data_IF_932990657917
#
_entry.id   IF_932990657917
#
_cell.length_a   1.000
_cell.length_b   1.000
_cell.length_c   1.000
_cell.angle_alpha   90.00
_cell.angle_beta   90.00
_cell.angle_gamma   90.00
#
_symmetry.space_group_name_H-M   'P 1'
#
loop_
_entity.id
_entity.type
_entity.pdbx_description
1 polymer ?
#
# COMPACT_ATOMS: atom_id res chain seq x y z
N UNK A 1 9.41 4.90 -19.17
CA UNK A 1 8.49 6.27 -18.56
C UNK A 1 8.75 6.42 -17.08
N UNK A 2 8.89 7.46 -16.06
CA UNK A 2 9.12 7.49 -14.91
C UNK A 2 7.49 8.00 -14.74
N UNK A 3 7.34 7.57 -13.01
CA UNK A 3 6.03 7.79 -12.41
C UNK A 3 7.03 8.82 -11.07
N UNK A 4 5.82 10.22 -10.45
CA UNK A 4 6.42 10.91 -9.00
C UNK A 4 5.27 10.09 -8.42
N UNK A 5 5.60 9.99 -7.30
CA UNK A 5 4.85 9.02 -6.58
C UNK A 5 4.72 9.68 -4.95
N UNK A 6 3.64 10.37 -4.59
CA UNK A 6 3.71 10.84 -3.37
C UNK A 6 3.56 10.01 -2.06
N UNK A 7 4.21 9.85 -0.81
CA UNK A 7 3.70 8.66 -0.21
C UNK A 7 3.33 9.64 1.38
N UNK A 8 2.53 9.11 1.59
CA UNK A 8 1.53 9.94 2.82
C UNK A 8 2.38 10.15 4.11
N UNK A 9 2.10 10.68 4.97
CA UNK A 9 2.45 10.47 6.42
C UNK A 9 1.60 10.81 7.36
N UNK A 10 0.47 10.16 7.17
CA UNK A 10 -0.48 10.42 7.85
C UNK A 10 -0.45 9.89 9.33
N UNK A 11 -1.17 11.35 9.98
CA UNK A 11 -1.57 10.84 11.47
C UNK A 11 -3.13 10.67 11.62
N UNK A 12 -3.41 9.48 11.72
CA UNK A 12 -5.01 8.67 11.62
C UNK A 12 -5.21 9.28 12.49
N UNK A 13 -6.65 10.07 12.73
CA UNK A 13 -7.15 10.18 13.57
C UNK A 13 -8.06 9.19 13.74
N UNK A 14 -7.64 8.20 15.38
CA UNK A 14 -8.21 7.22 15.55
C UNK A 14 -10.10 7.07 15.33
N UNK A 15 -10.37 6.50 14.84
CA UNK A 15 -11.45 6.16 14.20
C UNK A 15 -12.57 7.27 13.86
N UNK A 16 -12.08 8.32 13.65
CA UNK A 16 -12.77 9.49 13.17
C UNK A 16 -12.30 9.77 11.20
N UNK A 17 -13.66 9.01 10.95
CA UNK A 17 -13.55 9.19 9.22
C UNK A 17 -13.50 10.34 8.79
N UNK A 18 -14.46 11.21 9.57
CA UNK A 18 -14.61 12.93 9.09
C UNK A 18 -13.09 13.71 8.79
N UNK A 19 -12.62 13.71 9.89
CA UNK A 19 -11.67 14.38 10.26
C UNK A 19 -10.34 14.10 9.62
N UNK A 20 -10.07 12.52 9.38
CA UNK A 20 -9.36 11.86 8.27
C UNK A 20 -9.90 11.67 6.87
N UNK A 21 -10.88 12.34 6.14
CA UNK A 21 -11.32 12.76 5.15
C UNK A 21 -10.52 14.33 4.78
N UNK A 22 -10.88 14.74 5.63
CA UNK A 22 -10.26 16.77 5.95
C UNK A 22 -8.63 16.55 5.70
N UNK A 23 -7.76 15.60 6.33
CA UNK A 23 -6.66 15.26 6.12
C UNK A 23 -6.51 14.91 4.59
N UNK A 24 -6.80 13.91 4.29
CA UNK A 24 -6.37 13.18 3.04
C UNK A 24 -6.66 14.37 2.08
N UNK A 25 -7.90 14.89 1.87
CA UNK A 25 -7.54 16.46 0.93
C UNK A 25 -6.96 17.12 0.90
N UNK A 26 -6.05 17.52 1.82
CA UNK A 26 -4.80 18.20 2.19
C UNK A 26 -4.08 18.07 1.22
N UNK A 27 -3.69 16.64 1.63
CA UNK A 27 -2.48 15.64 1.02
C UNK A 27 -2.77 15.60 -0.42
N UNK A 28 -3.82 15.37 -1.09
CA UNK A 28 -4.04 15.04 -2.67
C UNK A 28 -3.66 16.22 -3.00
N UNK A 29 -4.22 17.76 -2.65
CA UNK A 29 -4.28 18.95 -2.76
C UNK A 29 -2.61 19.13 -2.74
N UNK A 30 -1.99 18.77 -2.12
CA UNK A 30 -0.59 19.10 -1.99
C UNK A 30 0.18 18.60 -3.30
N UNK A 31 -0.29 16.82 -3.31
CA UNK A 31 0.27 16.16 -4.11
C UNK A 31 0.18 16.61 -5.77
N UNK A 32 -1.19 16.69 -5.73
CA UNK A 32 -1.25 17.43 -7.16
C UNK A 32 -1.04 18.88 -7.59
N UNK A 33 -0.27 19.28 -6.60
CA UNK A 33 0.35 21.16 -6.68
C UNK A 33 1.75 20.64 -6.72
N UNK A 34 2.49 19.96 -6.98
CA UNK A 34 3.67 18.69 -6.66
C UNK A 34 3.86 18.05 -7.89
N UNK A 35 2.76 17.84 -8.78
CA UNK A 35 2.54 17.36 -10.14
C UNK A 35 2.94 15.54 -9.57
N UNK A 36 2.63 15.36 -8.71
CA UNK A 36 2.57 13.72 -8.94
C UNK A 36 1.65 13.08 -9.56
N UNK A 37 2.25 12.38 -9.86
CA UNK A 37 0.97 10.76 -10.75
C UNK A 37 0.08 9.83 -9.65
N UNK A 38 0.47 9.83 -8.78
CA UNK A 38 0.08 8.69 -7.90
C UNK A 38 0.32 9.15 -6.38
N UNK A 39 -1.03 9.19 -5.76
CA UNK A 39 -0.89 9.32 -3.94
C UNK A 39 -0.84 8.03 -3.45
N UNK A 40 0.00 7.95 -2.71
CA UNK A 40 -0.79 6.53 -1.94
C UNK A 40 -1.11 6.88 -0.32
N UNK A 41 -2.16 6.03 0.58
CA UNK A 41 -2.35 6.58 1.70
C UNK A 41 -2.00 4.89 2.63
N UNK A 42 -2.39 5.27 3.56
CA UNK A 42 -2.26 3.70 4.60
C UNK A 42 -3.15 2.78 4.74
N UNK A 43 -2.92 1.97 5.07
CA UNK A 43 -3.97 0.85 5.73
C UNK A 43 -5.05 1.30 6.17
N UNK A 44 -6.34 1.21 6.35
CA UNK A 44 -7.35 1.54 6.60
C UNK A 44 -7.53 2.98 6.77
N UNK A 45 -7.03 3.61 5.80
CA UNK A 45 -6.89 5.01 5.75
C UNK A 45 -7.88 6.11 6.71
N UNK A 46 -9.27 5.73 6.69
CA UNK A 46 -10.29 6.53 7.37
C UNK A 46 -10.59 6.12 8.96
N UNK A 47 -9.55 5.41 9.21
CA UNK A 47 -10.36 4.70 10.66
C UNK A 47 -8.96 4.26 11.80
N UNK A 48 -7.75 3.86 10.93
CA UNK A 48 -6.52 3.12 11.54
C UNK A 48 -7.04 1.92 11.81
N UNK A 49 -6.08 1.15 12.52
CA UNK A 49 -6.39 -0.24 12.53
C UNK A 49 -7.53 -0.67 13.67
N UNK A 50 -8.87 -0.69 13.40
CA UNK A 50 -9.25 -0.75 14.23
C UNK A 50 -9.87 -2.31 14.35
N UNK A 51 -10.15 -2.97 15.05
CA UNK A 51 -10.90 -3.79 15.57
C UNK A 51 -12.52 -4.28 15.90
N UNK A 52 -13.11 -2.75 15.55
CA UNK A 52 -14.57 -2.73 15.76
C UNK A 52 -15.07 -2.67 14.28
N UNK A 53 -15.11 -3.65 13.47
CA UNK A 53 -15.74 -3.75 11.91
C UNK A 53 -16.85 -3.25 11.70
N UNK A 54 -17.76 -3.01 12.87
CA UNK A 54 -19.51 -3.04 12.44
C UNK A 54 -19.55 -1.42 12.66
N UNK A 55 -18.78 -0.77 13.62
CA UNK A 55 -18.89 0.76 13.33
C UNK A 55 -18.18 1.29 12.51
N UNK A 56 -17.30 0.53 11.89
CA UNK A 56 -15.98 1.14 11.01
C UNK A 56 -15.84 1.08 9.90
N UNK A 57 -17.08 -0.43 9.20
CA UNK A 57 -16.67 -0.98 7.42
C UNK A 57 -17.67 0.03 6.90
N UNK A 58 -17.21 0.44 5.45
CA UNK A 58 -18.05 0.83 4.68
C UNK A 58 -19.60 -0.12 4.22
N UNK A 59 -20.29 0.02 4.08
CA UNK A 59 -21.73 -0.69 4.15
C UNK A 59 -22.14 -0.37 2.43
N UNK A 60 -22.15 0.86 1.79
CA UNK A 60 -22.40 1.33 0.77
C UNK A 60 -21.06 1.85 -0.33
N UNK A 61 -20.19 1.63 -0.02
CA UNK A 61 -18.84 1.85 -0.93
C UNK A 61 -18.70 3.58 -0.92
N UNK A 62 -19.02 3.86 0.71
CA UNK A 62 -18.49 5.37 0.92
C UNK A 62 -17.25 5.73 0.65
N UNK A 63 -15.77 5.03 0.89
CA UNK A 63 -14.36 5.19 0.71
C UNK A 63 -14.31 5.26 -0.29
N UNK A 64 -14.69 4.47 -0.95
CA UNK A 64 -14.24 4.36 -2.88
C UNK A 64 -15.22 5.48 -3.72
N UNK A 65 -16.33 6.09 -2.68
CA UNK A 65 -16.98 6.92 -3.92
C UNK A 65 -15.68 8.34 -3.43
N UNK A 66 -15.71 8.36 -2.02
CA UNK A 66 -14.89 9.71 -1.98
C UNK A 66 -13.81 9.78 -2.67
N UNK A 67 -12.88 8.94 -2.67
CA UNK A 67 -11.48 8.70 -3.45
C UNK A 67 -11.77 8.50 -4.47
N UNK A 68 -12.66 8.21 -5.32
CA UNK A 68 -12.81 8.17 -6.86
C UNK A 68 -12.92 9.74 -7.42
N UNK A 69 -13.83 10.78 -6.31
CA UNK A 69 -14.50 11.94 -6.48
C UNK A 69 -13.14 12.57 -6.26
N UNK A 70 -12.12 12.34 -5.69
CA UNK A 70 -11.27 13.38 -5.26
C UNK A 70 -10.03 13.15 -6.50
N UNK A 71 -9.89 11.64 -6.89
CA UNK A 71 -9.35 11.59 -7.85
C UNK A 71 -9.22 12.05 -9.24
N UNK A 72 -10.76 12.03 -9.39
CA UNK A 72 -11.28 13.23 -10.49
C UNK A 72 -10.79 14.34 -10.54
N UNK A 73 -11.29 14.81 -9.44
CA UNK A 73 -10.84 16.56 -8.97
C UNK A 73 -9.94 16.65 -9.19
N UNK A 74 -8.79 15.69 -8.97
CA UNK A 74 -7.32 16.64 -8.74
C UNK A 74 -5.92 15.73 -10.22
N UNK A 75 -6.97 14.92 -10.85
CA UNK A 75 -6.26 14.57 -11.44
C UNK A 75 -5.36 13.18 -11.38
N UNK A 76 -5.20 12.56 -10.45
CA UNK A 76 -4.03 12.14 -9.85
C UNK A 76 -4.78 10.64 -9.08
N UNK A 77 -4.00 9.60 -9.97
CA UNK A 77 -3.76 8.34 -8.91
C UNK A 77 -4.21 8.05 -7.86
N UNK A 78 -5.05 7.36 -6.60
CA UNK A 78 -5.17 7.20 -5.35
C UNK A 78 -5.43 5.69 -5.27
N UNK A 79 -4.40 5.43 -4.18
CA UNK A 79 -4.05 4.22 -3.34
C UNK A 79 -4.55 4.40 -1.83
N UNK A 80 -5.45 3.32 -1.57
CA UNK A 80 -5.80 3.63 -0.17
C UNK A 80 -6.20 2.47 0.60
N UNK A 81 -6.41 2.36 1.86
CA UNK A 81 -6.76 1.26 2.28
C UNK A 81 -8.07 1.69 3.48
N UNK A 82 -9.16 0.76 3.10
CA UNK A 82 -10.23 0.63 4.06
C UNK A 82 -11.16 -0.83 4.22
N UNK A 83 -12.30 -1.07 4.87
CA UNK A 83 -12.56 -1.69 5.47
C UNK A 83 -14.42 -1.97 5.19
N UNK A 84 -14.74 -3.40 4.57
CA UNK A 84 -15.79 -3.72 4.54
C UNK A 84 -16.16 -4.82 5.40
N UNK A 85 -17.11 -5.05 5.77
CA UNK A 85 -18.17 -6.08 5.89
C UNK A 85 -19.57 -6.77 5.21
N UNK A 86 -19.14 -7.84 4.46
CA UNK A 86 -20.07 -8.58 3.43
C UNK A 86 -20.59 -9.62 4.46
N UNK A 87 -20.38 -9.94 5.36
CA UNK A 87 -20.88 -11.36 6.61
C UNK A 87 -20.62 -10.64 8.06
N UNK A 88 -20.22 -11.78 8.71
CA UNK A 88 -20.05 -11.70 10.14
C UNK A 88 -18.32 -11.17 10.32
N UNK A 89 -17.87 -11.64 9.35
CA UNK A 89 -16.14 -11.10 9.58
C UNK A 89 -15.96 -9.91 8.53
N UNK A 90 -15.65 -9.04 8.93
CA UNK A 90 -14.68 -7.70 8.30
C UNK A 90 -13.91 -8.13 6.76
N UNK A 91 -13.39 -7.33 5.71
CA UNK A 91 -12.53 -7.20 5.01
C UNK A 91 -11.47 -6.33 5.07
N UNK A 92 -10.17 -6.30 4.84
CA UNK A 92 -9.63 -5.36 4.71
C UNK A 92 -8.63 -5.55 3.57
N UNK A 93 -9.06 -3.81 2.68
CA UNK A 93 -8.89 -3.68 1.85
C UNK A 93 -7.95 -2.65 1.02
N UNK A 94 -7.23 -2.72 0.03
CA UNK A 94 -6.49 -1.90 -0.35
C UNK A 94 -6.97 -1.43 -1.97
N UNK A 95 -7.60 -0.21 -2.05
CA UNK A 95 -8.18 -0.37 -3.32
C UNK A 95 -7.16 1.09 -4.05
N UNK A 96 -6.93 0.70 -5.74
CA UNK A 96 -6.72 1.55 -6.35
C UNK A 96 -7.05 2.21 -7.15
N UNK A 97 -7.49 3.63 -7.70
CA UNK A 97 -8.34 4.64 -8.65
C UNK A 97 -7.42 5.38 -9.53
N UNK A 98 -7.90 5.20 -10.86
CA UNK A 98 -7.06 5.98 -12.13
C UNK A 98 -7.24 7.55 -11.93
N UNK A 99 -6.81 8.59 -12.47
CA UNK A 99 -6.87 9.89 -12.61
C UNK A 99 -7.96 10.26 -13.01
N UNK A 100 -9.02 9.37 -13.79
CA UNK A 100 -10.75 9.26 -14.00
C UNK A 100 -11.66 9.09 -12.61
N UNK A 101 -11.14 8.44 -11.52
CA UNK A 101 -11.55 7.98 -10.68
C UNK A 101 -12.48 6.42 -11.13
N UNK A 102 -12.10 5.88 -12.10
CA UNK A 102 -12.47 4.27 -12.18
C UNK A 102 -11.41 3.43 -11.42
N UNK A 103 -11.88 2.21 -10.19
CA UNK A 103 -11.71 1.66 -9.46
C UNK A 103 -10.52 0.36 -10.54
N UNK A 104 -9.38 0.63 -10.52
CA UNK A 104 -8.57 -0.12 -11.18
C UNK A 104 -8.16 -1.37 -10.67
N UNK A 105 -7.95 -1.88 -9.09
CA UNK A 105 -7.88 -2.95 -8.22
C UNK A 105 -8.36 -2.63 -7.32
N UNK A 106 -8.62 -3.59 -6.47
CA UNK A 106 -9.74 -3.71 -4.78
C UNK A 106 -9.21 -5.00 -4.21
N UNK A 107 -7.77 -5.42 -3.80
CA UNK A 107 -7.13 -5.93 -3.41
C UNK A 107 -7.39 -6.43 -1.99
N UNK A 108 -7.90 -7.80 -0.58
CA UNK A 108 -8.02 -8.28 -0.10
C UNK A 108 -7.27 -8.54 0.86
N UNK A 109 -6.40 -8.03 1.78
CA UNK A 109 -5.76 -8.32 2.56
C UNK A 109 -5.61 -10.08 2.74
N UNK A 110 -4.76 -10.64 2.97
CA UNK A 110 -4.54 -12.25 2.49
C UNK A 110 -4.27 -12.95 4.15
N UNK A 111 -3.44 -12.04 4.16
CA UNK A 111 -3.11 -12.42 6.20
C UNK A 111 -3.07 -11.60 7.45
N UNK A 112 -4.16 -11.86 7.75
CA UNK A 112 -4.66 -11.01 9.13
C UNK A 112 -3.91 -11.13 10.44
N UNK A 113 -3.51 -10.12 10.97
CA UNK A 113 -2.57 -10.01 11.74
C UNK A 113 -3.26 -10.62 12.98
N UNK A 114 -3.26 -12.11 13.36
CA UNK A 114 -3.46 -13.48 14.72
C UNK A 114 -3.10 -12.41 16.20
N UNK A 115 -1.91 -12.24 16.28
CA UNK A 115 -1.25 -11.52 17.09
C UNK A 115 -1.85 -10.15 17.95
N UNK A 116 -2.34 -9.38 16.61
CA UNK A 116 -3.23 -8.05 17.03
C UNK A 116 -4.53 -8.44 17.25
N UNK A 117 -5.08 -9.15 17.08
CA UNK A 117 -6.47 -9.79 17.04
C UNK A 117 -7.43 -10.05 15.74
N UNK A 118 -6.73 -9.44 14.77
CA UNK A 118 -7.21 -9.33 13.64
C UNK A 118 -7.97 -10.17 13.32
N UNK A 119 -7.29 -11.66 12.96
CA UNK A 119 -8.60 -12.92 12.73
C UNK A 119 -9.39 -13.45 13.51
N UNK A 120 -10.17 -12.43 14.43
CA UNK A 120 -11.26 -12.28 15.03
C UNK A 120 -12.14 -11.38 14.78
N UNK A 121 -11.65 -10.83 13.83
CA UNK A 121 -12.78 -9.56 13.53
C UNK A 121 -12.83 -9.49 12.00
N UNK A 122 -11.54 -9.77 11.35
CA UNK A 122 -11.30 -10.19 9.71
C UNK A 122 -10.88 -11.49 9.04
N UNK A 123 -11.76 -11.82 7.97
CA UNK A 123 -11.11 -12.82 7.43
C UNK A 123 -10.01 -12.34 6.09
N UNK A 124 -9.40 -13.05 5.83
CA UNK A 124 -8.60 -13.07 4.70
C UNK A 124 -8.65 -13.05 3.21
N UNK A 125 -8.29 -12.34 2.49
CA UNK A 125 -8.71 -12.48 0.95
C UNK A 125 -7.94 -14.01 0.66
N UNK A 126 -8.10 -14.44 -1.08
CA UNK A 126 -7.75 -15.90 -1.26
C UNK A 126 -6.89 -15.48 -2.86
N UNK A 127 -6.54 -14.63 -3.05
CA UNK A 127 -6.45 -14.04 -4.46
C UNK A 127 -4.96 -12.99 -4.26
N UNK A 128 -4.13 -13.12 -5.40
CA UNK A 128 -2.97 -11.99 -5.75
C UNK A 128 -3.68 -11.19 -6.13
N UNK A 129 -3.40 -9.54 -6.02
CA UNK A 129 -3.95 -8.48 -6.58
C UNK A 129 -3.00 -8.56 -7.68
N UNK A 130 -3.00 -8.29 -8.95
CA UNK A 130 -1.61 -7.81 -9.99
C UNK A 130 -2.17 -7.09 -11.53
N UNK A 131 -2.30 -5.83 -11.35
CA UNK A 131 -2.53 -5.31 -12.66
C UNK A 131 -1.37 -4.74 -13.62
N UNK A 132 -1.78 -3.94 -14.66
CA UNK A 132 -0.85 -3.55 -15.53
C UNK A 132 -1.85 -2.13 -15.77
N UNK A 133 -0.84 -1.04 -15.77
CA UNK A 133 -0.84 0.58 -15.87
C UNK A 133 -0.14 1.12 -16.98
N UNK A 134 -0.44 1.06 -17.96
CA UNK A 134 1.00 1.91 -18.78
C UNK A 134 2.46 0.96 -18.79
N UNK A 135 3.34 1.05 -18.28
CA UNK A 135 4.55 0.39 -18.17
C UNK A 135 4.39 -0.47 -16.46
N UNK A 136 3.45 0.09 -16.04
CA UNK A 136 3.69 -0.43 -14.50
C UNK A 136 2.82 -1.34 -14.09
N UNK A 137 3.57 -2.57 -13.79
CA UNK A 137 2.90 -4.14 -13.64
C UNK A 137 3.11 -4.04 -12.00
N UNK A 138 1.94 -3.64 -11.31
CA UNK A 138 1.81 -3.49 -10.24
C UNK A 138 1.39 -4.65 -9.36
N UNK A 139 2.30 -5.32 -8.40
CA UNK A 139 1.47 -6.21 -7.32
C UNK A 139 1.15 -5.18 -6.06
N UNK A 140 0.18 -5.49 -5.37
CA UNK A 140 -0.28 -5.05 -4.26
C UNK A 140 -0.47 -6.03 -2.60
N UNK A 141 -0.02 -5.13 -1.80
CA UNK A 141 -0.17 -6.17 -0.73
C UNK A 141 -0.71 -4.73 1.28
N UNK A 142 -0.76 -5.98 1.83
CA UNK A 142 -1.51 -5.02 2.98
C UNK A 142 -0.37 -5.25 4.39
N UNK A 143 0.30 -4.50 4.87
CA UNK A 143 0.67 -4.71 5.97
C UNK A 143 1.70 -6.51 6.50
N UNK A 144 0.63 -6.77 6.90
CA UNK A 144 1.12 -8.27 7.70
C UNK A 144 1.41 -8.78 6.63
N UNK A 145 0.99 -8.81 5.33
CA UNK A 145 1.66 -9.42 4.11
C UNK A 145 2.61 -9.34 3.70
N UNK A 146 3.63 -8.42 4.77
CA UNK A 146 5.15 -8.64 3.82
C UNK A 146 6.04 -9.11 4.78
N UNK A 147 5.74 -9.76 5.28
CA UNK A 147 6.26 -11.11 6.15
C UNK A 147 6.36 -12.37 5.76
N UNK A 148 5.16 -12.48 4.53
CA UNK A 148 4.88 -13.72 3.48
C UNK A 148 5.86 -13.54 2.45
N UNK A 149 7.03 -14.14 2.15
CA UNK A 149 7.61 -14.00 0.97
C UNK A 149 6.85 -15.22 -0.50
N UNK A 150 6.32 -16.14 0.37
CA UNK A 150 5.47 -16.63 -0.72
C UNK A 150 4.78 -16.25 -1.45
N UNK A 151 3.80 -15.20 -0.71
CA UNK A 151 2.94 -14.33 -1.55
C UNK A 151 3.49 -13.93 -2.48
N UNK A 152 4.33 -13.05 -2.25
CA UNK A 152 5.07 -11.88 -3.54
C UNK A 152 6.00 -13.30 -4.51
N UNK A 153 6.58 -14.26 -4.30
CA UNK A 153 7.12 -14.64 -5.04
C UNK A 153 5.97 -15.65 -6.16
N UNK A 154 4.05 -15.63 -5.66
CA UNK A 154 3.24 -16.41 -6.65
C UNK A 154 2.98 -14.90 -7.43
N UNK A 155 3.26 -13.72 -7.42
CA UNK A 155 3.02 -12.89 -8.42
C UNK A 155 3.83 -12.94 -9.59
N UNK A 156 3.40 -12.54 -11.01
CA UNK A 156 3.86 -12.59 -12.18
C UNK A 156 5.35 -12.38 -12.56
N UNK A 157 5.90 -12.64 -12.89
CA UNK A 157 7.19 -12.48 -13.67
C UNK A 157 7.73 -11.00 -13.90
N UNK A 158 6.70 -10.56 -14.69
CA UNK A 158 6.53 -9.21 -15.19
C UNK A 158 6.26 -8.07 -14.33
N UNK A 159 5.78 -7.97 -12.89
CA UNK A 159 5.72 -7.52 -11.59
C UNK A 159 7.01 -6.63 -11.81
N UNK A 160 6.97 -5.75 -11.87
CA UNK A 160 8.20 -4.13 -11.53
C UNK A 160 7.88 -3.25 -10.59
N UNK A 161 6.78 -2.89 -9.86
CA UNK A 161 6.29 -2.47 -8.76
C UNK A 161 5.43 -2.83 -7.90
N UNK A 162 5.83 -2.75 -6.48
CA UNK A 162 5.07 -3.44 -5.64
C UNK A 162 4.38 -2.16 -4.32
N UNK A 163 3.03 -2.09 -4.04
CA UNK A 163 2.97 -0.57 -3.32
C UNK A 163 2.22 -1.60 -1.99
N UNK A 164 2.69 -1.27 -0.86
CA UNK A 164 2.35 -2.25 -0.03
C UNK A 164 1.61 -0.73 1.82
N UNK A 165 0.59 -1.30 2.22
CA UNK A 165 -0.23 0.03 2.96
C UNK A 165 -0.12 -0.49 4.16
N UNK A 166 0.04 0.25 4.94
CA UNK A 166 0.67 -0.31 6.37
C UNK A 166 0.15 0.25 7.75
N UNK A 167 -0.48 0.05 8.62
CA UNK A 167 -0.07 0.18 10.39
C UNK A 167 0.50 0.07 10.88
N UNK A 168 1.85 -0.19 10.41
CA UNK A 168 3.01 -0.88 11.13
C UNK A 168 3.79 -0.33 12.51
N UNK A 169 3.62 -1.00 13.89
CA UNK A 169 4.41 -0.09 15.36
C UNK A 169 5.66 0.04 15.09
N UNK A 170 5.85 1.30 15.75
CA UNK A 170 7.52 1.53 15.45
C UNK A 170 7.54 0.66 16.66
N UNK A 171 7.48 -0.01 17.22
CA UNK A 171 7.99 -1.41 18.38
C UNK A 171 8.60 -1.86 17.17
N UNK A 172 8.55 -2.57 16.26
CA UNK A 172 8.75 -3.40 14.99
C UNK A 172 9.55 -2.96 13.52
N UNK A 173 10.02 -1.38 13.65
CA UNK A 173 10.28 -0.46 12.47
C UNK A 173 11.51 -1.21 11.69
N UNK A 174 12.43 -1.74 12.53
CA UNK A 174 13.67 -2.44 12.14
C UNK A 174 13.21 -3.44 11.17
N UNK A 175 12.34 -4.08 11.34
CA UNK A 175 11.33 -5.21 10.69
C UNK A 175 10.85 -4.55 9.15
N UNK A 176 10.29 -3.60 9.57
CA UNK A 176 9.50 -2.96 7.93
C UNK A 176 10.68 -3.01 7.06
N UNK A 177 11.49 -1.62 7.50
CA UNK A 177 12.63 -1.59 6.23
C UNK A 177 13.64 -2.73 5.87
N UNK A 178 14.05 -3.97 6.66
CA UNK A 178 14.21 -5.24 6.25
C UNK A 178 13.53 -6.01 5.34
N UNK A 179 12.62 -5.79 5.97
CA UNK A 179 11.43 -6.49 4.67
C UNK A 179 11.05 -6.03 3.42
N UNK A 180 10.96 -4.71 3.56
CA UNK A 180 10.79 -3.80 2.13
C UNK A 180 11.74 -3.95 1.55
N UNK A 181 12.74 -3.97 2.20
CA UNK A 181 14.35 -4.20 0.79
C UNK A 181 14.25 -5.48 0.89
N UNK A 182 14.54 -6.67 1.49
CA UNK A 182 14.35 -7.89 0.95
C UNK A 182 13.26 -8.25 0.42
N UNK A 183 11.81 -7.89 -0.01
CA UNK A 183 11.29 -7.83 -1.35
C UNK A 183 11.50 -7.14 -2.78
N UNK A 184 12.39 -6.07 -2.37
CA UNK A 184 12.81 -5.61 -3.39
C UNK A 184 13.53 -5.92 -4.11
N UNK A 185 15.08 -6.70 -3.38
CA UNK A 185 16.08 -7.70 -3.89
C UNK A 185 15.41 -8.77 -4.65
N UNK A 186 14.48 -9.44 -3.70
CA UNK A 186 13.74 -11.16 -4.13
C UNK A 186 13.06 -10.77 -5.61
N UNK A 187 11.84 -9.75 -5.43
CA UNK A 187 11.04 -9.60 -6.41
C UNK A 187 11.82 -8.82 -7.74
N UNK A 188 12.75 -8.43 -7.62
CA UNK A 188 13.44 -7.54 -8.95
C UNK A 188 12.49 -6.35 -9.26
N UNK A 189 11.95 -5.85 -8.11
CA UNK A 189 11.10 -4.94 -8.28
C UNK A 189 11.08 -3.74 -7.42
N UNK A 190 10.89 -2.33 -7.58
CA UNK A 190 10.67 -1.31 -6.85
C UNK A 190 9.34 -1.30 -5.99
N UNK A 191 9.66 -1.24 -4.61
CA UNK A 191 8.66 -1.81 -3.53
C UNK A 191 8.51 -0.49 -3.06
N UNK A 192 7.20 0.70 -3.01
CA UNK A 192 7.05 1.43 -2.39
C UNK A 192 5.56 1.01 -1.07
N UNK A 193 6.37 1.37 0.16
CA UNK A 193 5.65 1.27 1.42
C UNK A 193 5.47 2.21 2.21
N UNK A 194 4.16 2.69 2.20
CA UNK A 194 3.26 3.52 2.91
C UNK A 194 2.67 3.06 4.62
N UNK A 195 3.50 3.58 5.52
CA UNK A 195 2.80 3.75 6.89
C UNK A 195 2.37 4.70 7.22
N UNK A 196 1.10 4.82 8.58
CA UNK A 196 0.57 5.95 9.25
C UNK A 196 2.08 6.73 10.21
N UNK A 197 1.51 7.78 10.74
CA UNK A 197 2.26 7.95 11.88
C UNK A 197 1.36 8.39 13.01
N UNK A 198 2.20 9.28 14.00
CA UNK A 198 1.12 9.25 14.94
C UNK A 198 0.77 8.56 16.42
N UNK A 199 -0.16 8.20 16.85
CA UNK A 199 -0.83 7.20 17.84
C UNK A 199 -1.85 6.49 17.23
N UNK A 200 -2.13 5.33 18.12
CA UNK A 200 -3.87 4.70 17.46
C UNK A 200 -4.13 3.39 18.43
N UNK A 201 -4.78 3.93 19.28
CA UNK A 201 -5.04 2.67 20.24
C UNK A 201 -3.92 2.39 20.93
N UNK A 202 -3.33 3.62 21.66
CA UNK A 202 -2.06 3.46 22.69
C UNK A 202 -1.15 2.59 21.79
N UNK A 203 -1.11 2.34 20.63
CA UNK A 203 0.29 2.27 19.76
C UNK A 203 1.01 3.43 18.95
N UNK A 204 1.93 3.39 19.09
CA UNK A 204 3.06 4.25 18.63
C UNK A 204 3.23 3.86 16.84
N UNK A 205 3.49 5.17 15.94
CA UNK A 205 4.11 5.11 14.89
C UNK A 205 5.19 6.06 14.86
N UNK A 206 5.90 5.79 14.11
CA UNK A 206 6.73 6.45 13.33
C UNK A 206 6.70 6.90 11.71
N UNK A 207 6.90 8.04 11.19
CA UNK A 207 7.67 8.61 10.12
C UNK A 207 8.38 7.22 9.62
N UNK A 208 8.18 6.37 8.23
CA UNK A 208 8.50 5.54 8.27
C UNK A 208 8.15 4.69 6.54
N UNK A 209 7.29 5.67 5.99
CA UNK A 209 7.32 5.27 4.48
C UNK A 209 8.33 5.60 3.95
N UNK A 210 8.69 4.47 2.34
CA UNK A 210 9.85 4.19 2.14
C UNK A 210 9.62 3.72 0.93
N UNK A 211 10.76 3.78 -0.17
CA UNK A 211 10.55 3.57 -1.21
C UNK A 211 11.93 2.69 -1.57
N UNK A 212 12.17 1.49 -2.03
CA UNK A 212 13.38 1.07 -2.47
C UNK A 212 13.22 0.51 -3.74
N UNK A 213 14.74 0.69 -4.75
CA UNK A 213 14.66 0.39 -5.75
C UNK A 213 14.55 -1.20 -6.23
N UNK A 214 15.16 -2.13 -7.26
CA UNK A 214 15.34 -3.60 -7.25
C UNK A 214 16.91 -3.74 -6.95
N UNK A 215 17.36 -3.26 -6.55
CA UNK A 215 18.73 -3.63 -6.36
C UNK A 215 18.63 -3.97 -4.80
N UNK A 216 17.83 -3.44 -3.82
CA UNK A 216 17.59 -2.88 -2.73
C UNK A 216 18.21 -1.41 -2.35
N UNK A 217 18.50 -0.62 -3.23
CA UNK A 217 19.04 0.72 -2.43
C UNK A 217 17.84 1.25 -1.95
N UNK A 218 17.69 2.38 -1.28
CA UNK A 218 16.86 2.67 -0.33
C UNK A 218 16.89 3.93 -1.69
N UNK A 219 15.26 4.31 -2.19
CA UNK A 219 14.77 6.06 -2.73
C UNK A 219 14.77 7.01 -1.80
N UNK A 220 15.87 8.13 -2.09
CA UNK A 220 15.79 9.02 -1.02
C UNK A 220 14.38 10.01 -1.59
N UNK A 221 13.56 10.76 -0.48
CA UNK A 221 12.27 11.08 -0.57
C UNK A 221 12.87 13.02 -0.61
N UNK A 222 11.92 13.75 -1.71
CA UNK A 222 11.90 14.82 -1.47
C UNK A 222 10.37 15.52 -0.56
N UNK A 223 11.07 15.71 1.17
CA UNK A 223 9.96 15.99 1.70
C UNK A 223 9.02 16.84 1.69
N UNK A 224 7.77 17.00 1.39
CA UNK A 224 7.09 18.43 1.72
C UNK A 224 6.25 18.45 3.12
N UNK A 225 5.26 19.21 3.29
CA UNK A 225 4.77 19.34 4.34
C UNK A 225 4.01 18.28 4.92
N UNK A 226 3.26 17.45 3.87
CA UNK A 226 2.55 16.40 4.19
C UNK A 226 2.96 14.93 3.39
N UNK A 227 3.49 15.01 2.76
CA UNK A 227 3.66 13.74 1.77
C UNK A 227 5.48 13.53 1.43
N UNK A 228 5.64 12.47 1.26
CA UNK A 228 7.19 12.15 0.99
C UNK A 228 7.16 11.92 -0.67
N UNK A 229 8.39 12.46 -1.72
CA UNK A 229 8.24 12.50 -3.12
C UNK A 229 9.25 11.01 -3.59
N UNK A 230 8.57 10.39 -3.99
CA UNK A 230 9.82 9.40 -5.07
C UNK A 230 9.54 9.59 -6.46
N UNK A 231 10.51 9.16 -7.00
CA UNK A 231 10.35 9.17 -8.34
C UNK A 231 10.98 7.64 -9.24
N UNK A 232 9.94 6.63 -9.52
CA UNK A 232 10.23 5.61 -10.06
C UNK A 232 10.68 5.66 -11.54
N UNK A 233 11.64 4.85 -12.44
CA UNK A 233 11.91 5.07 -13.46
C UNK A 233 11.65 3.23 -14.23
N UNK A 234 10.41 3.17 -14.45
CA UNK A 234 9.97 2.18 -15.48
C UNK A 234 10.97 1.94 -16.68
N UNK A 235 12.13 2.07 -17.25
CA UNK A 235 12.87 1.73 -18.06
C UNK A 235 13.10 0.40 -18.48
N UNK A 236 13.01 -0.46 -19.47
CA UNK A 236 13.14 -1.81 -19.39
C UNK A 236 14.45 -1.98 -18.89
N UNK A 237 15.70 -0.99 -19.04
CA UNK A 237 17.11 -0.80 -18.50
C UNK A 237 17.23 -1.84 -17.11
N UNK A 238 16.42 -0.82 -16.36
CA UNK A 238 16.77 -1.20 -14.49
C UNK A 238 16.40 -2.37 -14.43
N UNK A 239 15.15 -3.37 -14.91
CA UNK A 239 14.64 -4.60 -14.82
C UNK A 239 15.70 -5.65 -15.46
N UNK A 240 16.22 -5.43 -16.96
CA UNK A 240 17.06 -6.19 -17.12
C UNK A 240 17.84 -6.73 -16.44
N UNK A 241 19.04 -5.99 -15.53
CA UNK A 241 20.07 -6.77 -14.57
C UNK A 241 19.56 -7.09 -13.26
N UNK A 242 18.16 -7.25 -12.95
CA UNK A 242 17.65 -7.52 -11.40
C UNK A 242 17.44 -8.59 -11.82
N UNK A 243 16.61 -9.44 -12.69
CA UNK A 243 15.40 -10.31 -13.03
C UNK A 243 16.38 -11.69 -12.80
N UNK A 244 17.62 -11.57 -12.74
CA UNK A 244 17.83 -13.42 -13.23
C UNK A 244 17.56 -13.97 -11.47
N UNK A 245 17.55 -13.60 -10.70
CA UNK A 245 16.85 -14.42 -9.13
C UNK A 245 15.96 -15.08 -9.48
N UNK A 246 14.70 -14.35 -9.80
CA UNK A 246 13.21 -14.72 -10.16
C UNK A 246 13.13 -15.99 -11.28
N UNK A 247 14.03 -15.77 -12.16
CA UNK A 247 14.11 -16.69 -13.79
C UNK A 247 14.80 -17.83 -13.21
N UNK A 248 15.58 -17.85 -12.36
CA UNK A 248 15.95 -19.17 -11.36
C UNK A 248 16.05 -19.74 -10.32
N UNK A 249 14.57 -19.28 -9.96
CA UNK A 249 13.61 -20.26 -9.30
C UNK A 249 13.01 -21.69 -9.55
N UNK A 250 13.39 -22.29 -8.41
CA UNK A 250 12.72 -23.55 -8.63
C UNK A 250 11.43 -24.41 -8.10
N UNK A 251 10.06 -24.03 -8.46
CA UNK A 251 8.86 -24.08 -7.85
C UNK A 251 8.85 -25.10 -7.38
N UNK A 252 9.30 -26.25 -7.95
CA UNK A 252 8.92 -27.75 -7.66
C UNK A 252 9.81 -28.14 -6.27
N UNK A 253 10.83 -27.49 -5.75
CA UNK A 253 10.99 -27.64 -4.90
C UNK A 253 10.69 -27.24 -3.12
N UNK A 254 9.34 -25.94 -3.39
CA UNK A 254 8.83 -25.54 -2.23
C UNK A 254 7.13 -26.04 -2.36
N UNK A 255 6.90 -26.75 -3.54
CA UNK A 255 5.05 -27.76 -3.23
C UNK A 255 5.65 -28.30 -1.53
N UNK A 256 4.76 -27.90 -0.58
CA UNK A 256 4.83 -28.80 0.27
C UNK A 256 3.41 -28.73 0.54
#
# INVERSE_FOLDING_TARGET
>A
MSKKIALTNMDIVWEDKEANKIQCEEMIKEAADEHADIILFPEMTLTGFSLRVKEMADYHEETITYFSALAAKYSIMIGFGYITMPDELGRNHFCFVDENGSVLADYEKIHPFTHGGETKAYRGGSEICHISVDEMHLGMAVCYDLRFPEMFQKMPLETNVIFLIANWPESRIRQWYSLLTARAIEMSSYVVGVNRTGEGDGIQYTKSSAAYAPDGSMILPDSKKWNDYVTLDFSTEVFQKTIFSRSDRRPEFYQG
#
